data_IF_501041588097
#
_entry.id   IF_501041588097
#
_cell.length_a   1.000
_cell.length_b   1.000
_cell.length_c   1.000
_cell.angle_alpha   90.00
_cell.angle_beta   90.00
_cell.angle_gamma   90.00
#
_symmetry.space_group_name_H-M   'P 1'
#
loop_
_entity.id
_entity.type
_entity.pdbx_description
1 polymer ?
#
# COMPACT_ATOMS: atom_id res chain seq x y z
N UNK A 1 14.22 16.30 22.51
CA UNK A 1 13.01 15.80 21.83
C UNK A 1 13.65 14.02 22.01
N UNK A 2 13.55 13.17 22.57
CA UNK A 2 13.68 12.02 22.45
C UNK A 2 12.97 10.75 21.19
N UNK A 3 13.48 11.12 20.13
CA UNK A 3 13.03 10.32 19.02
C UNK A 3 13.03 9.20 18.97
N UNK A 4 12.40 7.31 19.64
CA UNK A 4 12.21 6.34 19.64
C UNK A 4 13.33 5.95 18.23
N UNK A 5 14.29 5.28 18.17
CA UNK A 5 14.80 4.82 17.05
C UNK A 5 14.23 3.53 16.81
N UNK A 6 12.98 2.69 17.38
CA UNK A 6 11.91 1.96 16.33
C UNK A 6 11.13 2.79 15.64
N UNK A 7 11.03 4.24 15.68
CA UNK A 7 9.75 5.12 15.12
C UNK A 7 10.17 5.13 13.49
N UNK A 8 11.31 5.71 13.31
CA UNK A 8 11.95 5.86 12.06
C UNK A 8 11.92 4.82 10.93
N UNK A 9 12.30 3.54 11.60
CA UNK A 9 12.61 2.16 10.94
C UNK A 9 11.45 1.84 10.69
N UNK A 10 9.50 1.80 11.52
CA UNK A 10 8.54 1.93 11.43
C UNK A 10 7.77 2.46 10.37
N UNK A 11 8.27 3.75 10.22
CA UNK A 11 7.55 5.16 8.96
C UNK A 11 8.54 4.28 7.69
N UNK A 12 9.81 3.95 7.58
CA UNK A 12 10.34 3.46 6.59
C UNK A 12 9.86 2.29 5.95
N UNK A 13 9.41 1.87 7.19
CA UNK A 13 8.57 0.19 6.29
C UNK A 13 7.06 0.92 5.94
N UNK A 14 6.49 1.13 6.44
CA UNK A 14 5.11 1.77 5.95
C UNK A 14 5.16 2.67 4.65
N UNK A 15 6.04 3.61 4.45
CA UNK A 15 6.42 4.30 3.35
C UNK A 15 6.78 3.38 1.80
N UNK A 16 7.62 2.25 2.46
CA UNK A 16 8.15 1.48 1.52
C UNK A 16 6.91 0.73 1.14
N UNK A 17 6.25 -0.30 2.44
CA UNK A 17 4.89 -0.79 1.80
C UNK A 17 3.92 0.03 0.44
N UNK A 18 3.32 1.09 1.17
CA UNK A 18 2.99 1.57 0.36
C UNK A 18 3.28 1.95 -1.42
N UNK A 19 4.81 2.71 -1.21
CA UNK A 19 5.41 2.49 -2.58
C UNK A 19 5.14 1.12 -3.15
N UNK A 20 5.48 0.26 -2.97
CA UNK A 20 5.35 -1.35 -3.03
C UNK A 20 3.82 -1.25 -3.93
N UNK A 21 3.04 -1.24 -3.04
CA UNK A 21 1.39 -1.71 -3.28
C UNK A 21 1.45 -0.72 -4.38
N UNK A 22 1.27 0.92 -4.43
CA UNK A 22 0.69 1.28 -6.01
C UNK A 22 1.79 0.99 -6.83
N UNK A 23 3.44 0.87 -6.53
CA UNK A 23 3.58 0.57 -7.83
C UNK A 23 2.88 -1.01 -8.80
N UNK A 24 3.06 -2.39 -7.87
CA UNK A 24 2.85 -3.42 -8.34
C UNK A 24 0.98 -3.29 -8.81
N UNK A 25 -0.18 -2.09 -8.56
CA UNK A 25 -1.00 -2.04 -8.97
C UNK A 25 -0.90 -1.51 -10.31
N UNK A 26 0.05 -0.73 -10.23
CA UNK A 26 0.56 -0.07 -11.88
C UNK A 26 0.75 -1.06 -13.12
N UNK A 27 1.87 -1.99 -12.20
CA UNK A 27 2.23 -2.99 -13.25
C UNK A 27 1.05 -3.61 -13.52
N UNK A 28 0.46 -4.32 -13.15
CA UNK A 28 -0.96 -4.98 -13.48
C UNK A 28 -2.05 -4.56 -13.96
N UNK A 29 -1.95 -2.77 -13.87
CA UNK A 29 -3.05 -2.51 -15.22
C UNK A 29 -2.41 -2.13 -16.03
N UNK A 30 -1.18 -1.85 -15.93
CA UNK A 30 -0.53 -1.61 -17.46
C UNK A 30 0.07 -2.94 -18.32
N UNK A 31 0.21 -4.34 -17.70
CA UNK A 31 0.63 -5.32 -18.54
C UNK A 31 -0.40 -6.09 -19.08
N UNK A 32 -1.92 -5.49 -18.14
CA UNK A 32 -3.60 -5.94 -18.54
C UNK A 32 -4.15 -5.09 -19.75
N UNK A 33 -3.73 -4.07 -19.88
CA UNK A 33 -3.86 -2.97 -20.63
C UNK A 33 -2.95 -3.84 -21.95
N UNK A 34 -1.57 -3.83 -22.40
CA UNK A 34 -0.81 -3.97 -23.35
C UNK A 34 -1.24 -5.50 -23.76
N UNK A 35 -1.47 -6.60 -23.17
CA UNK A 35 -2.11 -7.76 -23.43
C UNK A 35 -3.54 -7.66 -24.47
N UNK A 36 -4.26 -6.78 -24.05
CA UNK A 36 -5.34 -6.63 -24.77
C UNK A 36 -5.68 -5.62 -25.89
N UNK A 37 -4.28 -4.72 -26.05
CA UNK A 37 -4.63 -4.16 -27.59
C UNK A 37 -4.16 -5.53 -28.83
N UNK A 38 -4.97 -5.03 -29.94
CA UNK A 38 -4.71 -6.43 -31.00
C UNK A 38 -3.44 -6.45 -31.15
N UNK A 39 -2.60 -6.73 -31.59
CA UNK A 39 -1.03 -7.59 -32.48
C UNK A 39 -0.58 -6.97 -33.24
N UNK A 40 -1.81 -5.94 -34.15
CA UNK A 40 -1.24 -4.71 -35.04
C UNK A 40 -0.95 -3.61 -34.61
N UNK A 41 -1.28 -3.80 -32.90
CA UNK A 41 -1.16 -2.26 -32.42
C UNK A 41 0.28 -1.69 -32.46
N UNK A 42 0.71 -0.89 -32.85
CA UNK A 42 2.14 -0.09 -32.54
C UNK A 42 2.86 -0.55 -31.74
N UNK A 43 3.78 -0.82 -31.33
CA UNK A 43 4.69 -0.83 -30.15
C UNK A 43 4.65 0.27 -28.86
N UNK A 44 4.97 1.47 -29.13
CA UNK A 44 4.22 2.64 -28.59
C UNK A 44 3.09 3.30 -27.93
N UNK A 45 2.14 2.46 -29.03
CA UNK A 45 0.64 2.16 -28.70
C UNK A 45 0.23 1.42 -27.13
N UNK A 46 1.29 0.28 -26.77
CA UNK A 46 1.03 -0.57 -25.86
C UNK A 46 1.90 -0.20 -24.77
N UNK A 47 2.36 0.63 -24.69
CA UNK A 47 3.18 1.44 -23.45
C UNK A 47 2.28 1.92 -22.90
N UNK A 48 1.39 2.93 -23.17
CA UNK A 48 0.19 3.58 -22.32
C UNK A 48 -1.27 3.77 -22.68
N UNK A 49 -2.10 4.03 -22.80
CA UNK A 49 -3.17 4.44 -22.95
C UNK A 49 -2.92 5.81 -23.30
N UNK A 50 -2.17 6.92 -22.97
CA UNK A 50 -2.14 8.30 -23.42
C UNK A 50 -1.14 8.62 -24.24
N UNK A 51 -0.03 7.14 -24.72
CA UNK A 51 0.57 7.50 -25.93
C UNK A 51 -0.21 6.50 -27.14
N UNK A 52 -1.08 5.65 -26.78
CA UNK A 52 -2.40 4.84 -28.30
C UNK A 52 -3.12 6.20 -28.16
N UNK A 53 -3.05 7.24 -27.52
CA UNK A 53 -4.64 8.29 -27.91
C UNK A 53 -4.14 9.20 -28.61
N UNK A 54 -2.88 9.40 -28.22
CA UNK A 54 -1.70 10.47 -29.09
C UNK A 54 -1.51 9.95 -30.34
N UNK A 55 -1.20 8.81 -30.06
CA UNK A 55 -0.87 8.16 -32.31
C UNK A 55 -2.60 8.29 -32.47
N UNK A 56 -3.27 7.90 -31.95
CA UNK A 56 -4.58 7.87 -33.07
C UNK A 56 -4.70 9.19 -33.15
N UNK A 57 -4.80 10.29 -32.22
CA UNK A 57 -5.12 11.74 -32.78
C UNK A 57 -3.66 11.85 -34.02
N UNK A 58 -2.75 11.83 -34.10
CA UNK A 58 -1.70 11.88 -34.79
C UNK A 58 -2.04 11.48 -36.31
N UNK A 59 -2.12 10.01 -36.19
CA UNK A 59 -2.40 9.38 -37.54
C UNK A 59 -3.68 9.31 -38.01
N UNK A 60 -5.06 9.82 -37.10
CA UNK A 60 -6.09 9.87 -37.45
C UNK A 60 -7.36 8.39 -37.52
N UNK A 61 -6.44 7.71 -36.49
CA UNK A 61 -6.87 6.35 -36.71
C UNK A 61 -7.99 6.30 -35.53
N UNK A 62 -9.24 6.54 -35.85
CA UNK A 62 -9.96 6.43 -34.81
C UNK A 62 -10.24 4.43 -34.54
N UNK A 63 -10.03 3.58 -35.10
CA UNK A 63 -9.93 2.42 -34.71
C UNK A 63 -9.39 1.80 -33.39
N UNK A 64 -8.08 2.54 -33.53
CA UNK A 64 -6.93 2.51 -32.17
C UNK A 64 -7.72 3.17 -31.58
N UNK A 65 -7.87 4.49 -31.45
CA UNK A 65 -8.35 4.98 -30.11
C UNK A 65 -10.12 4.41 -29.89
N UNK A 66 -10.58 3.77 -30.13
CA UNK A 66 -11.66 2.52 -29.77
C UNK A 66 -11.15 1.95 -29.09
N UNK A 67 -10.20 0.96 -29.39
CA UNK A 67 -9.51 -0.24 -29.31
C UNK A 67 -9.33 0.03 -27.95
N UNK A 68 -8.46 1.44 -27.90
CA UNK A 68 -7.47 1.81 -26.34
C UNK A 68 -8.26 1.73 -25.58
N UNK A 69 -9.20 2.37 -25.47
CA UNK A 69 -10.37 2.54 -24.73
C UNK A 69 -11.14 1.25 -24.50
N UNK A 70 -11.45 0.36 -25.21
CA UNK A 70 -11.71 -1.22 -24.85
C UNK A 70 -10.91 -1.93 -23.79
N UNK A 71 -9.21 -1.75 -24.24
CA UNK A 71 -9.14 -2.49 -23.50
C UNK A 71 -8.43 -1.76 -22.50
N UNK A 72 -7.97 -0.82 -22.24
CA UNK A 72 -8.21 0.13 -20.63
C UNK A 72 -9.20 -0.50 -20.09
N UNK A 73 -10.55 -0.21 -20.77
CA UNK A 73 -11.43 -0.51 -19.60
C UNK A 73 -11.55 -1.89 -19.31
N UNK A 74 -11.36 -3.27 -19.82
CA UNK A 74 -11.21 -4.40 -19.67
C UNK A 74 -10.23 -4.55 -18.75
N UNK A 75 -8.83 -3.91 -18.65
CA UNK A 75 -7.62 -3.93 -17.97
C UNK A 75 -8.15 -3.70 -16.68
N UNK A 76 -8.93 -2.48 -16.56
CA UNK A 76 -8.83 -1.37 -15.17
C UNK A 76 -10.18 -2.51 -14.08
N UNK A 77 -11.61 -3.67 -15.07
CA UNK A 77 -12.34 -4.03 -14.94
C UNK A 77 -11.45 -5.38 -14.16
N UNK A 78 -10.64 -6.19 -14.91
CA UNK A 78 -9.64 -7.26 -14.57
C UNK A 78 -8.53 -6.95 -13.31
N UNK A 79 -8.50 -5.62 -13.29
CA UNK A 79 -7.64 -5.31 -11.89
C UNK A 79 -8.65 -4.96 -10.45
N UNK A 80 -10.13 -4.46 -10.53
CA UNK A 80 -10.66 -4.70 -9.46
C UNK A 80 -10.38 -6.28 -8.83
N UNK A 81 -10.70 -7.15 -9.92
CA UNK A 81 -10.62 -8.89 -9.21
C UNK A 81 -9.33 -8.78 -8.67
N UNK A 82 -7.89 -8.55 -9.34
CA UNK A 82 -6.74 -8.73 -8.95
C UNK A 82 -6.53 -7.92 -7.33
N UNK A 83 -7.01 -6.83 -7.65
CA UNK A 83 -6.74 -6.02 -6.31
C UNK A 83 -7.83 -6.63 -5.20
N UNK A 84 -9.01 -7.11 -5.08
CA UNK A 84 -9.89 -7.59 -4.56
C UNK A 84 -8.89 -9.12 -3.76
N UNK A 85 -8.53 -10.03 -4.57
CA UNK A 85 -7.84 -10.34 -4.22
C UNK A 85 -6.43 -10.58 -3.71
N UNK A 86 -5.82 -9.30 -3.65
CA UNK A 86 -4.78 -8.69 -2.65
C UNK A 86 -5.00 -8.52 -1.42
N UNK A 87 -6.01 -7.90 -1.02
CA UNK A 87 -6.59 -7.48 -0.21
C UNK A 87 -7.22 -8.61 0.85
N UNK A 88 -7.77 -9.25 -0.21
CA UNK A 88 -8.23 -10.93 0.86
C UNK A 88 -6.79 -11.69 1.62
N UNK A 89 -5.78 -11.58 0.68
CA UNK A 89 -4.56 -11.82 1.12
C UNK A 89 -4.09 -11.04 2.47
N UNK A 90 -4.27 -9.84 1.89
CA UNK A 90 -3.49 -9.02 3.45
C UNK A 90 -4.67 -8.90 4.38
N UNK A 91 -5.90 -9.46 4.22
CA UNK A 91 -6.61 -9.47 5.25
C UNK A 91 -6.32 -10.55 6.10
N UNK A 92 -6.01 -12.08 5.61
CA UNK A 92 -5.94 -13.43 5.78
C UNK A 92 -4.70 -13.19 6.64
N UNK A 93 -3.35 -12.25 6.13
CA UNK A 93 -2.09 -12.33 6.93
C UNK A 93 -2.17 -11.63 7.90
N UNK A 94 -3.05 -9.93 7.99
CA UNK A 94 -3.50 -9.42 8.97
C UNK A 94 -3.95 -10.28 10.51
N UNK A 95 -4.78 -11.07 9.73
CA UNK A 95 -5.66 -12.14 11.14
C UNK A 95 -5.29 -13.28 11.53
N UNK A 96 -4.47 -13.96 10.78
CA UNK A 96 -3.16 -14.72 11.41
C UNK A 96 -2.42 -13.69 12.43
N UNK A 97 -2.00 -13.05 11.56
CA UNK A 97 -1.21 -12.04 12.72
C UNK A 97 -1.69 -11.43 14.45
N UNK A 98 -2.98 -11.07 13.76
CA UNK A 98 -3.96 -10.98 15.17
C UNK A 98 -4.01 -11.97 16.23
N UNK A 99 -4.06 -12.87 16.12
CA UNK A 99 -4.90 -14.41 16.18
C UNK A 99 -3.33 -14.97 16.98
N UNK A 100 -2.16 -14.55 16.70
CA UNK A 100 -1.04 -14.73 17.62
C UNK A 100 -0.54 -13.97 18.58
N UNK A 101 -0.94 -12.61 18.78
CA UNK A 101 -0.77 -11.90 19.61
C UNK A 101 -1.50 -11.93 20.81
N UNK A 102 -2.58 -12.69 20.92
CA UNK A 102 -3.68 -13.19 22.08
C UNK A 102 -3.05 -14.06 23.15
N UNK A 103 -1.68 -13.12 23.36
CA UNK A 103 -0.86 -13.58 24.94
C UNK A 103 -0.91 -12.27 25.45
N UNK A 104 -1.52 -12.04 26.73
CA UNK A 104 -1.76 -10.59 27.25
C UNK A 104 -0.27 -10.08 28.07
N UNK A 105 -0.15 -9.37 27.63
CA UNK A 105 1.22 -8.64 28.51
C UNK A 105 -0.17 -8.12 30.38
N UNK A 106 0.54 -8.87 31.38
CA UNK A 106 0.11 -8.04 32.13
C UNK A 106 0.29 -6.76 32.45
N UNK A 107 -0.62 -6.02 32.29
CA UNK A 107 -0.39 -4.44 32.83
C UNK A 107 0.37 -4.44 34.23
N UNK A 108 1.72 -4.40 34.45
CA UNK A 108 2.72 -4.20 35.65
C UNK A 108 1.91 -2.83 36.15
N UNK A 109 1.35 -3.40 37.16
CA UNK A 109 0.57 -2.59 38.45
C UNK A 109 1.56 -1.16 38.75
N UNK A 110 0.74 0.09 38.62
CA UNK A 110 1.39 1.26 39.10
C UNK A 110 2.06 0.97 40.07
N UNK A 111 3.77 1.00 40.73
CA UNK A 111 3.94 0.49 41.69
C UNK A 111 3.79 1.84 42.20
N UNK A 112 2.37 1.59 43.60
CA UNK A 112 2.24 3.00 44.29
C UNK A 112 3.71 3.82 45.42
N UNK A 113 4.10 4.87 44.74
CA UNK A 113 5.17 5.35 45.23
C UNK A 113 5.40 4.86 46.93
N UNK A 114 6.45 4.17 47.54
CA UNK A 114 6.07 4.24 49.45
C UNK A 114 6.63 4.97 49.70
N UNK A 115 5.49 5.83 50.82
CA UNK A 115 5.70 6.99 51.49
C UNK A 115 7.32 7.29 51.73
N UNK A 116 7.44 8.94 51.06
CA UNK A 116 8.67 9.33 51.57
C UNK A 116 8.73 9.50 52.66
N UNK A 117 10.48 9.36 53.67
CA UNK A 117 10.61 8.99 55.17
C UNK A 117 10.49 10.98 55.67
N UNK A 118 9.73 10.98 56.42
CA UNK A 118 9.42 12.39 57.08
C UNK A 118 10.94 13.17 57.60
N UNK A 119 11.18 14.07 56.57
CA UNK A 119 11.94 14.85 57.46
C UNK A 119 11.02 15.74 58.72
N UNK A 120 11.18 15.44 59.50
CA UNK A 120 10.47 15.83 61.24
C UNK A 120 11.51 15.20 62.01
N UNK A 121 12.76 15.23 62.01
CA UNK A 121 13.81 15.37 63.41
C UNK A 121 14.99 16.38 62.56
N UNK A 122 15.08 17.44 62.99
CA UNK A 122 16.29 18.41 62.89
C UNK A 122 15.65 19.48 63.45
N UNK A 123 14.80 19.99 64.07
CA UNK A 123 14.39 21.08 64.90
C UNK A 123 14.52 20.66 66.39
N UNK A 124 15.12 20.30 66.96
CA UNK A 124 15.66 20.17 68.58
C UNK A 124 16.74 19.59 69.09
N UNK A 125 17.50 20.29 69.37
CA UNK A 125 18.79 20.59 70.42
C UNK A 125 19.87 21.58 69.95
#
# INVERSE_FOLDING_TARGET
MNENPGSALNDTIRQMGAALGVAALGSVVSSGFADRLPGTAPEAATRSIADALTLAGTTGDADLASAAREAFTGAMSTSFVTVAVGVLVAALVAFLLMRDTKTEHPIAKPSTPGPAPSELDTAAV
#
